data_IF_479718771307
#
_entry.id   IF_479718771307
#
_cell.length_a   1.000
_cell.length_b   1.000
_cell.length_c   1.000
_cell.angle_alpha   90.00
_cell.angle_beta   90.00
_cell.angle_gamma   90.00
#
_symmetry.space_group_name_H-M   'P 1'
#
loop_
_entity.id
_entity.type
_entity.pdbx_description
1 polymer ?
#
# COMPACT_ATOMS: atom_id res chain seq x y z
N UNK A 1 -0.55 17.18 -13.05
CA UNK A 1 0.30 16.15 -12.99
C UNK A 1 1.38 16.31 -13.49
N UNK A 2 2.63 16.23 -12.79
CA UNK A 2 3.67 16.26 -12.83
C UNK A 2 4.24 15.67 -13.88
N UNK A 3 4.95 15.44 -15.24
CA UNK A 3 5.24 14.83 -16.06
C UNK A 3 6.99 14.70 -15.93
N UNK A 4 7.28 13.36 -16.09
CA UNK A 4 8.78 13.18 -16.16
C UNK A 4 9.20 13.00 -16.92
N UNK A 5 10.15 13.35 -17.84
CA UNK A 5 10.79 13.35 -19.29
C UNK A 5 11.90 12.40 -19.01
N UNK A 6 12.44 11.27 -19.30
CA UNK A 6 13.31 10.47 -19.56
C UNK A 6 14.38 10.21 -20.30
N UNK A 7 15.51 9.74 -20.87
CA UNK A 7 15.98 9.82 -21.52
C UNK A 7 17.08 8.19 -20.66
N UNK A 8 16.22 7.39 -21.37
CA UNK A 8 16.80 5.84 -20.69
C UNK A 8 16.14 5.23 -19.10
N UNK A 9 17.38 5.52 -18.37
CA UNK A 9 17.28 5.34 -16.82
C UNK A 9 17.33 6.99 -16.23
N UNK A 10 17.53 8.24 -17.11
CA UNK A 10 17.69 9.05 -16.45
C UNK A 10 16.31 9.86 -16.62
N UNK A 11 16.47 10.76 -15.72
CA UNK A 11 15.00 11.99 -15.56
C UNK A 11 15.84 12.96 -16.27
N UNK A 12 15.62 13.36 -17.14
CA UNK A 12 16.52 14.68 -17.52
C UNK A 12 15.40 16.11 -17.17
N UNK A 13 14.04 15.40 -17.05
CA UNK A 13 12.99 16.93 -16.84
C UNK A 13 11.96 16.80 -16.48
N UNK A 14 11.20 17.60 -15.69
CA UNK A 14 10.01 17.56 -14.58
C UNK A 14 9.53 18.76 -15.10
N UNK A 15 7.66 18.74 -16.18
CA UNK A 15 7.20 19.53 -16.31
C UNK A 15 5.19 19.03 -15.33
N UNK A 16 4.97 20.64 -14.78
CA UNK A 16 3.79 20.18 -14.29
C UNK A 16 2.72 20.83 -15.77
N UNK A 17 2.07 19.90 -15.85
CA UNK A 17 1.08 19.97 -16.76
C UNK A 17 -0.63 19.54 -16.03
N UNK A 18 -1.31 20.33 -15.94
CA UNK A 18 -3.00 20.66 -15.82
C UNK A 18 -3.53 19.22 -16.70
N UNK A 19 -3.93 18.11 -16.75
CA UNK A 19 -4.56 17.53 -17.58
C UNK A 19 -5.94 17.21 -17.21
N UNK A 20 -6.75 17.23 -16.09
CA UNK A 20 -8.01 17.01 -15.60
C UNK A 20 -8.16 18.50 -14.81
N UNK A 21 -9.64 18.83 -14.61
CA UNK A 21 -9.53 19.64 -13.24
C UNK A 21 -9.07 21.22 -13.12
N UNK A 22 -9.38 21.40 -12.43
CA UNK A 22 -8.63 23.38 -11.72
C UNK A 22 -7.51 22.76 -10.57
N UNK A 23 -6.90 22.34 -10.62
CA UNK A 23 -6.02 22.19 -9.51
C UNK A 23 -5.14 23.02 -8.83
N UNK A 24 -4.51 23.35 -8.05
CA UNK A 24 -3.41 24.49 -7.88
C UNK A 24 -2.52 24.04 -8.19
N UNK A 25 -1.75 25.37 -8.81
CA UNK A 25 -0.67 24.97 -9.77
C UNK A 25 0.86 25.07 -8.92
N UNK A 26 0.39 25.24 -8.01
CA UNK A 26 1.45 24.99 -6.71
C UNK A 26 2.07 23.97 -5.98
N UNK A 27 0.59 23.27 -6.35
CA UNK A 27 0.70 21.99 -5.04
C UNK A 27 0.74 20.55 -5.85
N UNK A 28 0.91 21.11 -7.28
CA UNK A 28 1.29 19.72 -8.35
C UNK A 28 2.62 19.30 -8.06
N UNK A 29 2.81 17.80 -7.27
CA UNK A 29 4.01 17.19 -6.99
C UNK A 29 3.95 15.35 -7.38
N UNK A 30 4.95 15.15 -7.36
CA UNK A 30 4.33 13.21 -6.69
C UNK A 30 4.74 12.89 -5.35
N UNK A 31 5.70 13.81 -4.63
CA UNK A 31 6.59 13.14 -3.15
C UNK A 31 5.82 12.19 -2.48
N UNK A 32 4.17 12.86 -2.59
CA UNK A 32 3.32 11.79 -1.60
C UNK A 32 3.32 10.56 -1.97
N UNK A 33 2.75 9.97 -3.83
CA UNK A 33 2.76 9.16 -4.18
C UNK A 33 4.05 8.19 -4.46
N UNK A 34 4.72 8.96 -4.54
CA UNK A 34 6.50 8.20 -4.69
C UNK A 34 7.45 7.53 -3.35
N UNK A 35 6.71 8.86 -1.92
CA UNK A 35 6.78 8.22 -0.67
C UNK A 35 5.80 7.09 -0.32
N UNK A 36 4.74 7.21 -0.98
CA UNK A 36 3.56 5.92 -0.43
C UNK A 36 4.34 4.72 -1.27
N UNK A 37 4.70 4.55 -2.62
CA UNK A 37 5.51 3.83 -3.08
C UNK A 37 6.40 3.01 -3.31
N UNK A 38 7.50 3.99 -1.77
CA UNK A 38 8.34 3.22 -1.05
C UNK A 38 8.18 2.44 -0.12
N UNK A 39 7.67 2.97 0.68
CA UNK A 39 7.07 2.74 1.88
C UNK A 39 6.30 1.37 1.70
N UNK A 40 5.66 1.30 0.69
CA UNK A 40 5.35 -0.02 0.49
C UNK A 40 5.69 -1.04 -0.12
N UNK A 41 6.92 -1.17 -0.98
CA UNK A 41 7.88 -1.67 -1.31
C UNK A 41 8.94 -2.14 -0.16
N UNK A 42 9.21 -1.46 1.02
CA UNK A 42 9.93 -1.61 2.17
C UNK A 42 9.30 -2.26 3.42
N UNK A 43 8.03 -2.14 3.05
CA UNK A 43 7.14 -3.00 4.33
C UNK A 43 6.52 -4.40 3.70
N UNK A 44 6.55 -4.59 2.47
CA UNK A 44 5.71 -5.94 1.69
C UNK A 44 6.74 -7.01 0.74
N UNK A 45 6.86 -7.41 1.39
CA UNK A 45 8.24 -8.70 -0.02
C UNK A 45 7.56 -8.58 -1.44
N UNK A 46 5.87 -8.56 -1.32
CA UNK A 46 5.07 -8.68 -2.86
C UNK A 46 5.48 -7.76 -4.10
N UNK A 47 6.03 -6.78 -3.78
CA UNK A 47 6.79 -6.01 -4.38
C UNK A 47 8.46 -6.05 -4.65
N UNK A 48 9.10 -6.95 -4.47
CA UNK A 48 10.19 -7.06 -4.53
C UNK A 48 10.83 -8.10 -5.46
N UNK A 49 11.20 -7.71 -6.48
CA UNK A 49 12.10 -8.68 -7.47
C UNK A 49 12.95 -9.50 -6.57
N UNK A 50 13.32 -11.10 -7.29
CA UNK A 50 13.83 -11.70 -7.16
C UNK A 50 13.50 -12.53 -5.63
N UNK A 51 12.41 -12.78 -5.12
CA UNK A 51 12.21 -13.30 -3.61
C UNK A 51 10.93 -14.75 -3.94
N UNK A 52 10.83 -15.59 -3.03
CA UNK A 52 10.10 -16.37 -3.05
C UNK A 52 8.59 -15.81 -2.22
N UNK A 53 8.56 -14.41 -1.90
CA UNK A 53 7.33 -14.07 -1.52
C UNK A 53 6.41 -13.57 -2.42
N UNK A 54 6.54 -13.91 -3.90
CA UNK A 54 5.37 -13.62 -4.88
C UNK A 54 4.34 -14.23 -4.78
N UNK A 55 3.17 -13.60 -5.08
CA UNK A 55 1.85 -13.60 -5.37
C UNK A 55 1.58 -14.67 -6.31
N UNK A 56 0.90 -15.64 -6.43
CA UNK A 56 0.84 -16.90 -7.83
C UNK A 56 -0.37 -16.22 -8.15
N UNK A 57 -1.45 -15.75 -7.57
CA UNK A 57 -2.66 -15.30 -7.69
C UNK A 57 -2.78 -14.13 -7.24
N UNK A 58 -3.99 -13.25 -8.50
CA UNK A 58 -3.94 -11.44 -8.13
C UNK A 58 -5.12 -11.29 -7.05
N UNK A 59 -5.55 -12.25 -6.73
CA UNK A 59 -6.55 -12.19 -5.17
C UNK A 59 -5.61 -12.35 -4.16
N UNK A 60 -4.86 -12.68 -3.93
CA UNK A 60 -3.57 -13.60 -3.24
C UNK A 60 -2.78 -11.93 -2.95
N UNK A 61 -2.58 -11.08 -4.17
CA UNK A 61 -1.80 -9.83 -3.98
C UNK A 61 -2.48 -8.87 -3.60
N UNK A 62 -3.86 -8.74 -3.79
CA UNK A 62 -4.80 -7.64 -3.49
C UNK A 62 -5.04 -8.24 -1.83
N UNK A 63 -5.36 -9.20 -0.92
CA UNK A 63 -5.21 -9.08 0.36
C UNK A 63 -3.92 -9.19 0.90
N UNK A 64 -3.11 -9.10 0.45
CA UNK A 64 -1.79 -8.74 1.16
C UNK A 64 -1.67 -7.03 0.66
N UNK A 65 -1.86 -6.59 0.12
CA UNK A 65 -2.39 -5.08 -0.30
C UNK A 65 -2.87 -3.95 1.01
N UNK A 66 -4.55 -5.07 1.16
CA UNK A 66 -5.69 -4.48 1.82
C UNK A 66 -4.57 -5.04 3.57
N UNK A 67 -4.26 -5.32 3.55
CA UNK A 67 -3.65 -5.84 5.09
C UNK A 67 -2.56 -4.89 5.25
N UNK A 68 -1.75 -4.45 4.44
CA UNK A 68 -0.47 -3.84 4.45
C UNK A 68 -1.54 -2.25 4.70
N UNK A 69 -2.58 -1.89 4.26
CA UNK A 69 -3.25 -0.50 4.03
C UNK A 69 -3.83 -0.53 5.09
N UNK A 70 -4.47 -1.76 6.16
CA UNK A 70 -5.40 -1.21 7.67
C UNK A 70 -4.08 -1.15 8.27
N UNK A 71 -3.36 -2.10 8.36
CA UNK A 71 -2.29 -2.26 9.41
C UNK A 71 -1.66 -0.23 9.34
N UNK A 72 -1.17 0.15 8.41
CA UNK A 72 -0.60 1.26 8.44
C UNK A 72 -1.31 2.16 8.64
N UNK A 73 -2.74 2.73 7.81
CA UNK A 73 -3.40 3.62 8.34
C UNK A 73 -3.95 3.52 9.62
N UNK A 74 -4.47 2.21 10.52
CA UNK A 74 -5.15 1.89 11.58
C UNK A 74 -4.31 1.97 12.74
N UNK A 75 -3.24 1.21 12.81
CA UNK A 75 -2.01 0.85 13.75
C UNK A 75 -0.74 1.24 13.69
N UNK A 76 -0.39 1.80 12.61
CA UNK A 76 0.67 2.40 12.90
C UNK A 76 1.23 3.82 12.91
N UNK A 77 1.46 4.22 13.55
CA UNK A 77 1.75 5.80 14.49
C UNK A 77 3.15 6.35 13.38
N UNK A 78 2.75 7.09 12.88
CA UNK A 78 3.21 8.09 11.42
C UNK A 78 3.98 8.65 12.79
N UNK A 79 5.49 8.61 11.84
CA UNK A 79 6.57 9.36 12.84
C UNK A 79 6.41 11.31 13.33
N UNK A 80 5.67 11.87 11.47
CA UNK A 80 5.89 13.28 11.33
C UNK A 80 4.23 13.63 12.26
N UNK A 81 3.55 12.77 12.19
CA UNK A 81 2.31 13.13 12.51
C UNK A 81 1.87 13.09 13.58
N UNK A 82 2.54 12.01 14.35
CA UNK A 82 2.29 11.61 16.08
C UNK A 82 1.43 10.79 15.94
N UNK A 83 0.68 10.56 15.37
CA UNK A 83 -0.84 10.05 15.32
C UNK A 83 -0.54 9.16 14.04
N UNK A 84 -2.16 8.28 14.14
CA UNK A 84 -1.67 6.87 12.90
C UNK A 84 -2.77 8.02 11.78
N UNK A 85 -2.51 7.27 10.71
CA UNK A 85 -3.44 8.47 9.22
C UNK A 85 -4.52 8.29 9.34
N UNK A 86 -5.29 7.45 10.27
CA UNK A 86 -6.86 7.03 10.16
C UNK A 86 -7.26 8.12 11.09
N UNK A 87 -6.30 8.63 12.11
CA UNK A 87 -6.86 9.60 12.97
C UNK A 87 -6.48 10.97 12.93
N UNK A 88 -5.70 11.30 11.83
CA UNK A 88 -5.35 12.04 11.13
C UNK A 88 -5.98 12.74 9.77
N UNK A 89 -6.61 11.58 9.62
CA UNK A 89 -8.05 11.74 8.74
C UNK A 89 -9.52 11.89 9.08
N UNK A 90 -9.64 11.59 10.71
CA UNK A 90 -10.61 11.66 11.29
C UNK A 90 -11.46 10.91 11.67
N UNK A 91 -10.98 9.23 10.66
CA UNK A 91 -11.74 8.11 10.21
C UNK A 91 -11.70 7.55 12.33
N UNK A 92 -10.93 7.40 12.71
CA UNK A 92 -11.06 6.60 14.05
C UNK A 92 -10.67 8.12 15.28
N UNK A 93 -11.07 7.32 16.72
CA UNK A 93 -10.36 8.37 17.55
C UNK A 93 -9.21 8.05 18.50
N UNK A 94 -9.15 6.34 17.99
CA UNK A 94 -7.96 5.82 18.69
C UNK A 94 -7.01 4.90 17.71
N UNK A 95 -5.67 4.48 18.51
CA UNK A 95 -4.90 3.65 18.20
C UNK A 95 -5.78 2.31 17.91
N UNK A 96 -5.48 1.46 16.58
CA UNK A 96 -6.25 0.56 16.49
C UNK A 96 -4.95 -0.89 17.34
N UNK A 97 -5.39 -1.72 17.73
CA UNK A 97 -4.58 -3.11 17.77
C UNK A 97 -4.38 -4.47 17.05
N UNK A 98 -3.80 -5.20 16.41
CA UNK A 98 -3.52 -6.28 15.44
C UNK A 98 -5.10 -6.92 15.81
N UNK A 99 -5.28 -7.50 17.31
CA UNK A 99 -6.13 -7.79 17.66
C UNK A 99 -8.10 -7.63 17.31
N UNK A 100 -7.81 -5.74 16.57
CA UNK A 100 -9.18 -5.25 16.29
C UNK A 100 -9.36 -5.80 15.09
N UNK A 101 -8.20 -5.59 13.79
CA UNK A 101 -8.36 -6.28 12.54
C UNK A 101 -8.98 -8.13 12.76
N UNK A 102 -8.12 -8.62 13.22
CA UNK A 102 -8.53 -9.72 13.25
C UNK A 102 -9.99 -10.21 14.07
N UNK A 103 -10.30 -9.85 14.49
CA UNK A 103 -12.18 -9.07 15.01
C UNK A 103 -13.03 -8.81 13.47
N UNK A 104 -12.57 -8.68 12.65
CA UNK A 104 -13.29 -8.55 11.86
C UNK A 104 -13.90 -9.25 10.39
N UNK A 105 -12.80 -10.28 10.92
CA UNK A 105 -12.88 -11.68 10.14
C UNK A 105 -13.69 -12.59 10.71
N UNK A 106 -14.84 -13.29 10.28
CA UNK A 106 -15.75 -14.21 10.51
C UNK A 106 -14.47 -15.16 11.28
N UNK A 107 -15.38 -15.99 11.92
CA UNK A 107 -14.79 -16.62 12.72
C UNK A 107 -15.20 -18.17 12.09
N UNK A 108 -14.55 -18.89 11.39
CA UNK A 108 -14.67 -20.36 10.72
C UNK A 108 -13.95 -21.34 11.25
N UNK A 109 -13.88 -22.75 10.95
CA UNK A 109 -13.50 -23.19 11.83
C UNK A 109 -12.43 -23.74 10.17
N UNK A 110 -11.39 -24.02 11.01
CA UNK A 110 -10.41 -24.08 10.39
C UNK A 110 -10.51 -25.49 9.14
N UNK A 111 -10.81 -25.37 7.70
CA UNK A 111 -10.72 -26.47 6.73
C UNK A 111 -9.87 -27.35 7.01
N UNK A 112 -9.78 -28.71 6.78
CA UNK A 112 -8.45 -29.77 6.89
C UNK A 112 -7.94 -29.49 5.19
N UNK A 113 -7.18 -29.40 5.02
CA UNK A 113 -6.29 -29.19 4.26
C UNK A 113 -6.00 -30.30 3.72
N UNK A 114 -6.39 -30.08 2.40
CA UNK A 114 -6.96 -31.33 0.96
C UNK A 114 -5.48 -31.66 0.60
N UNK A 115 -5.67 -33.05 -0.15
CA UNK A 115 -4.65 -34.03 -0.64
C UNK A 115 -3.94 -32.80 -1.70
N UNK A 116 -2.68 -33.47 -1.98
CA UNK A 116 -1.63 -32.56 -2.93
C UNK A 116 -2.10 -33.05 -4.52
N UNK A 117 -2.72 -32.07 -5.59
CA UNK A 117 -3.10 -32.20 -6.95
C UNK A 117 -1.59 -33.14 -7.51
N UNK A 118 -2.01 -33.99 -7.30
CA UNK A 118 -1.11 -35.18 -8.14
C UNK A 118 -0.91 -34.63 -9.97
N UNK A 119 0.75 -33.81 -10.16
CA UNK A 119 1.02 -33.28 -11.71
C UNK A 119 0.52 -34.47 -12.78
N UNK A 120 -0.21 -34.44 -13.77
CA UNK A 120 -0.89 -35.16 -14.73
C UNK A 120 1.02 -35.45 -15.28
#
# INVERSE_FOLDING_TARGET
>A
MLVKLYDGNTVTESKRHTITGNPQHEEINTSYVERQNLTMRMSMRRFTRLTNAFSKKVENHMHAISLHYMYYNFCRIHQTLRVTPAMEAGITDRVWEIKDILKLIPMEAPKERGAYKKAA
#
